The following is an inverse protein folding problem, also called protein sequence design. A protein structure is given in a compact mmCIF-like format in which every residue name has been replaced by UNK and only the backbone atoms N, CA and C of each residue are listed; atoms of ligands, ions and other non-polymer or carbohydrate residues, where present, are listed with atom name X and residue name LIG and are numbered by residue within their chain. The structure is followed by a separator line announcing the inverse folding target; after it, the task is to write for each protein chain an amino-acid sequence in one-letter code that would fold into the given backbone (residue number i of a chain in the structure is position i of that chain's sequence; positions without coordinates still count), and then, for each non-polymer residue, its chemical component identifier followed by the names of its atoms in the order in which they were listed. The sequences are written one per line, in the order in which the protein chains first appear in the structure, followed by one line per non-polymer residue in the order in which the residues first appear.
data_IF_202836641740
#
_entry.id   IF_202836641740
#
_cell.length_a   1.000
_cell.length_b   1.000
_cell.length_c   1.000
_cell.angle_alpha   90.00
_cell.angle_beta   90.00
_cell.angle_gamma   90.00
#
_symmetry.space_group_name_H-M   'P 1'
#
loop_
_entity.id
_entity.type
_entity.pdbx_description
1 polymer ?
#
# COMPACT_ATOMS: atom_id res chain seq x y z
N UNK A 1 25.03 10.33 12.77
CA UNK A 1 24.27 9.73 11.56
C UNK A 1 24.17 8.26 11.59
N UNK A 2 25.60 7.26 12.35
CA UNK A 2 25.86 5.76 12.34
C UNK A 2 24.59 5.53 13.48
N UNK A 3 24.79 6.50 14.55
CA UNK A 3 23.90 5.56 15.92
C UNK A 3 22.19 5.85 15.40
N UNK A 4 21.79 6.95 14.46
CA UNK A 4 20.47 7.03 14.58
C UNK A 4 20.34 5.61 13.10
N UNK A 5 21.10 5.37 12.62
CA UNK A 5 20.86 4.40 11.33
C UNK A 5 20.88 3.06 12.29
N UNK A 6 21.54 2.66 13.36
CA UNK A 6 21.47 1.71 13.89
C UNK A 6 20.09 1.48 15.09
N UNK A 7 20.34 2.59 15.56
CA UNK A 7 18.57 2.62 16.49
C UNK A 7 17.55 2.11 15.08
N UNK A 8 17.37 2.87 14.29
CA UNK A 8 16.56 2.38 13.09
C UNK A 8 16.58 0.76 12.51
N UNK A 9 17.33 -0.01 12.62
CA UNK A 9 17.94 -1.00 12.34
C UNK A 9 17.63 -1.86 13.04
N UNK A 10 17.74 -1.52 14.70
CA UNK A 10 17.42 -2.32 15.59
C UNK A 10 15.59 -2.22 15.97
N UNK A 11 15.05 -1.26 15.82
CA UNK A 11 13.73 -0.97 15.24
C UNK A 11 13.19 -1.79 14.74
N UNK A 12 13.42 -1.57 13.31
CA UNK A 12 13.18 -3.10 12.08
C UNK A 12 12.92 -4.40 12.57
N UNK A 13 14.38 -4.73 13.11
CA UNK A 13 14.80 -6.17 13.74
C UNK A 13 13.52 -6.01 14.30
N UNK A 14 13.19 -5.51 15.90
CA UNK A 14 11.84 -5.58 16.72
C UNK A 14 10.82 -5.65 16.35
N UNK A 15 10.58 -4.93 14.84
CA UNK A 15 9.40 -5.55 14.59
C UNK A 15 8.81 -5.99 13.31
N UNK A 16 9.87 -7.24 12.94
CA UNK A 16 9.95 -8.24 12.49
C UNK A 16 9.74 -9.36 12.94
N UNK A 17 10.86 -9.12 14.32
CA UNK A 17 10.30 -10.56 15.85
C UNK A 17 8.72 -10.03 15.74
N UNK A 18 8.70 -9.47 16.36
CA UNK A 18 6.73 -9.09 16.71
C UNK A 18 6.09 -9.61 15.91
N UNK A 19 6.33 -9.49 14.21
CA UNK A 19 5.51 -9.53 13.21
C UNK A 19 5.54 -10.92 13.24
N UNK A 20 6.97 -11.64 12.91
CA UNK A 20 7.37 -13.28 12.62
C UNK A 20 6.75 -14.31 13.71
N UNK A 21 6.57 -13.68 15.42
CA UNK A 21 5.73 -14.35 16.08
C UNK A 21 4.71 -14.42 16.07
N UNK A 22 4.16 -13.32 15.77
CA UNK A 22 2.69 -13.31 15.32
C UNK A 22 2.17 -13.96 14.05
N UNK A 23 2.88 -14.41 13.25
CA UNK A 23 2.60 -15.02 11.82
C UNK A 23 3.08 -16.36 12.44
N UNK A 24 3.91 -16.98 13.25
CA UNK A 24 3.92 -18.29 13.90
C UNK A 24 3.10 -18.35 14.75
N UNK A 25 2.63 -17.17 15.64
CA UNK A 25 1.27 -18.00 16.53
C UNK A 25 0.07 -18.32 15.42
N UNK A 26 -0.02 -17.27 14.68
CA UNK A 26 -1.39 -17.94 13.32
C UNK A 26 -1.02 -19.37 12.58
N UNK A 27 0.03 -19.84 12.57
CA UNK A 27 0.29 -21.10 11.85
C UNK A 27 0.56 -22.12 12.99
N UNK A 28 0.53 -21.86 13.97
CA UNK A 28 0.48 -22.81 15.09
C UNK A 28 -1.04 -23.05 15.88
N UNK A 29 -2.10 -21.67 15.99
CA UNK A 29 -2.71 -22.25 16.55
C UNK A 29 -4.44 -21.97 15.61
N UNK A 30 -4.13 -21.07 14.63
CA UNK A 30 -5.25 -21.26 13.47
C UNK A 30 -4.96 -21.77 12.08
N UNK A 31 -6.11 -22.99 12.38
CA UNK A 31 -6.42 -23.75 11.89
C UNK A 31 -5.68 -25.13 11.75
N UNK A 32 -6.13 -26.57 11.72
CA UNK A 32 -5.75 -27.59 11.66
C UNK A 32 -5.29 -28.61 10.51
N UNK A 33 -3.59 -28.55 10.29
CA UNK A 33 -3.30 -28.85 9.21
C UNK A 33 -3.18 -29.91 9.26
N UNK A 34 -3.80 -31.04 9.73
CA UNK A 34 -4.25 -32.41 10.40
C UNK A 34 -5.42 -32.45 8.85
N UNK A 35 -6.28 -31.82 8.98
CA UNK A 35 -7.91 -31.61 8.56
C UNK A 35 -7.46 -30.95 6.74
N UNK A 36 -6.42 -29.98 6.68
CA UNK A 36 -6.33 -29.38 5.57
C UNK A 36 -5.44 -30.12 4.26
N UNK A 37 -4.58 -31.24 5.34
CA UNK A 37 -3.85 -31.88 4.06
C UNK A 37 -4.31 -33.52 3.69
N UNK A 38 -4.79 -34.20 4.90
CA UNK A 38 -4.90 -35.38 4.89
C UNK A 38 -6.87 -35.19 4.80
N UNK A 39 -7.89 -34.33 5.13
CA UNK A 39 -8.70 -34.63 5.27
C UNK A 39 -9.73 -35.13 6.27
N UNK A 40 -10.71 -34.99 6.10
CA UNK A 40 -11.80 -35.31 7.45
C UNK A 40 -11.51 -36.48 7.74
N UNK A 41 -11.40 -37.25 6.91
CA UNK A 41 -11.60 -38.54 7.04
C UNK A 41 -10.08 -39.41 7.72
N UNK A 42 -9.26 -38.91 7.64
CA UNK A 42 -7.85 -39.46 8.04
C UNK A 42 -8.11 -39.97 8.89
N UNK A 43 -7.17 -41.33 9.82
CA UNK A 43 -7.48 -41.33 10.97
C UNK A 43 -6.91 -41.21 12.31
N UNK A 44 -6.71 -41.15 13.34
CA UNK A 44 -6.30 -40.89 14.60
C UNK A 44 -4.13 -41.10 14.12
N UNK A 45 -4.45 -42.42 13.95
CA UNK A 45 -2.96 -42.22 13.35
C UNK A 45 -1.99 -41.93 12.39
N UNK A 46 -3.11 -41.62 11.41
CA UNK A 46 -2.23 -40.69 10.32
C UNK A 46 -1.76 -39.30 11.13
N UNK A 47 -3.01 -39.02 11.81
CA UNK A 47 -3.00 -37.45 12.21
C UNK A 47 -1.65 -37.35 12.92
N UNK A 48 -1.49 -38.19 14.22
CA UNK A 48 -0.29 -37.86 14.79
C UNK A 48 0.74 -38.35 14.13
N UNK A 49 1.11 -38.81 13.40
CA UNK A 49 2.15 -39.19 12.31
C UNK A 49 2.40 -38.24 12.01
N UNK A 50 1.35 -37.01 11.24
CA UNK A 50 1.66 -36.04 10.15
C UNK A 50 2.08 -34.82 11.96
N UNK A 51 1.48 -34.90 12.51
CA UNK A 51 1.82 -33.80 13.54
C UNK A 51 3.27 -33.82 14.15
N UNK A 52 3.57 -35.66 14.11
CA UNK A 52 5.02 -35.60 14.39
C UNK A 52 5.72 -35.15 13.60
N UNK A 53 6.12 -35.65 12.06
CA UNK A 53 6.70 -35.38 10.98
C UNK A 53 7.04 -33.60 10.87
N UNK A 54 5.45 -32.62 10.83
CA UNK A 54 5.40 -31.45 11.48
C UNK A 54 6.32 -30.54 12.48
N UNK A 55 6.64 -31.48 13.08
CA UNK A 55 7.07 -31.12 14.41
C UNK A 55 6.52 -30.58 15.33
N UNK A 56 5.35 -30.56 15.37
CA UNK A 56 4.39 -30.36 16.53
C UNK A 56 4.49 -30.41 18.20
N UNK A 57 4.62 -31.59 18.16
CA UNK A 57 5.27 -32.44 19.62
C UNK A 57 6.28 -31.41 20.58
N UNK A 58 7.01 -30.77 19.63
CA UNK A 58 8.08 -30.13 19.99
C UNK A 58 7.89 -28.65 20.91
N UNK A 59 8.73 -28.74 21.47
CA UNK A 59 8.12 -27.23 22.49
C UNK A 59 8.20 -26.11 22.00
N UNK A 60 7.46 -24.86 22.04
CA UNK A 60 7.01 -24.06 21.53
C UNK A 60 8.39 -23.18 21.06
N UNK A 61 9.32 -23.20 21.63
CA UNK A 61 10.57 -22.19 21.19
C UNK A 61 11.16 -23.36 20.25
N UNK A 62 11.55 -24.46 20.45
CA UNK A 62 12.30 -25.01 18.84
C UNK A 62 11.27 -25.06 17.91
N UNK A 63 9.98 -25.05 17.82
CA UNK A 63 8.91 -24.85 16.78
C UNK A 63 9.25 -23.71 15.97
N UNK A 64 9.18 -22.93 16.81
CA UNK A 64 9.52 -21.14 16.50
C UNK A 64 11.27 -21.12 16.01
N UNK A 65 11.86 -21.68 16.20
CA UNK A 65 13.48 -21.39 15.82
C UNK A 65 12.97 -22.39 14.33
N UNK A 66 13.07 -23.26 14.19
CA UNK A 66 12.44 -24.13 13.03
C UNK A 66 11.80 -23.48 12.19
N UNK A 67 10.56 -23.20 12.30
CA UNK A 67 9.65 -21.83 11.99
C UNK A 67 11.20 -20.63 11.02
N UNK A 68 11.83 -20.11 11.91
CA UNK A 68 12.31 -18.62 11.39
C UNK A 68 13.48 -19.19 10.96
N UNK A 69 14.11 -20.62 10.55
CA UNK A 69 15.05 -21.29 9.56
C UNK A 69 14.41 -21.08 8.32
N UNK A 70 13.08 -21.84 8.33
CA UNK A 70 12.44 -21.95 7.16
C UNK A 70 12.04 -20.61 6.76
N UNK A 71 11.87 -19.49 7.39
CA UNK A 71 11.47 -18.31 6.68
C UNK A 71 12.42 -17.57 6.19
N UNK A 72 13.45 -17.54 6.95
CA UNK A 72 14.93 -17.43 6.78
C UNK A 72 15.77 -17.85 4.98
N UNK A 73 14.99 -19.10 4.97
CA UNK A 73 15.54 -19.93 3.57
C UNK A 73 14.98 -19.75 2.78
N UNK A 74 13.70 -18.80 2.71
CA UNK A 74 12.61 -18.68 2.02
C UNK A 74 11.37 -19.65 1.68
N UNK A 75 11.83 -20.67 2.50
CA UNK A 75 10.35 -21.97 2.42
C UNK A 75 9.46 -21.43 3.45
N UNK A 76 8.19 -20.97 2.61
CA UNK A 76 6.70 -21.00 3.45
C UNK A 76 5.61 -22.07 3.73
N UNK A 77 6.36 -23.25 2.84
CA UNK A 77 5.61 -24.14 2.69
C UNK A 77 4.64 -24.66 1.59
N UNK A 78 3.64 -25.20 1.14
CA UNK A 78 2.99 -25.49 0.19
C UNK A 78 1.67 -25.08 0.68
N UNK A 79 0.87 -23.83 -0.39
CA UNK A 79 -0.68 -23.59 0.44
C UNK A 79 -1.54 -24.99 0.05
N UNK A 80 -2.45 -24.67 1.49
CA UNK A 80 -3.26 -25.78 1.42
C UNK A 80 -4.26 -25.67 0.09
N UNK A 81 -4.87 -24.86 -0.13
CA UNK A 81 -5.47 -24.36 -1.39
C UNK A 81 -5.18 -24.92 -2.68
N UNK A 82 -4.63 -23.96 -3.04
CA UNK A 82 -3.64 -24.23 -4.56
C UNK A 82 -2.91 -24.95 -4.67
N UNK A 83 -2.28 -25.89 -3.54
CA UNK A 83 -1.41 -27.19 -3.70
C UNK A 83 0.08 -26.51 -4.58
N UNK A 84 0.08 -25.25 -4.47
CA UNK A 84 1.41 -24.56 -4.97
C UNK A 84 2.11 -24.05 -3.78
N UNK A 85 3.60 -23.56 -4.13
CA UNK A 85 4.70 -23.47 -2.97
C UNK A 85 3.82 -21.78 -2.85
N UNK A 86 3.77 -21.57 -1.73
CA UNK A 86 3.35 -20.25 -1.05
C UNK A 86 4.09 -18.99 -1.85
N UNK A 87 5.37 -19.01 -2.15
CA UNK A 87 6.18 -18.02 -3.03
C UNK A 87 5.60 -17.85 -3.98
N UNK A 88 5.33 -19.11 -4.72
CA UNK A 88 4.91 -18.41 -6.03
C UNK A 88 3.50 -18.48 -5.93
N UNK A 89 2.19 -18.62 -4.80
CA UNK A 89 1.19 -17.82 -4.80
C UNK A 89 1.54 -16.55 -4.60
N UNK A 90 2.33 -15.90 -4.25
CA UNK A 90 2.54 -14.57 -3.47
C UNK A 90 3.03 -13.82 -4.42
N UNK A 91 3.53 -14.35 -5.50
CA UNK A 91 4.62 -13.88 -6.17
C UNK A 91 3.64 -13.54 -7.84
N UNK A 92 2.95 -14.41 -8.04
CA UNK A 92 1.66 -14.13 -8.98
C UNK A 92 1.36 -13.10 -8.55
N UNK A 93 0.73 -12.76 -7.42
CA UNK A 93 0.16 -11.71 -6.85
C UNK A 93 0.48 -10.14 -7.11
N UNK A 94 2.12 -10.57 -6.35
CA UNK A 94 2.30 -9.02 -5.88
C UNK A 94 2.63 -7.79 -7.22
N UNK A 95 2.44 -7.91 -9.11
CA UNK A 95 1.99 -7.20 -9.86
C UNK A 95 1.15 -6.43 -9.79
N UNK A 96 0.08 -7.07 -9.50
CA UNK A 96 -1.60 -6.59 -9.40
C UNK A 96 -1.48 -5.54 -8.59
N UNK A 97 -0.56 -5.77 -6.71
CA UNK A 97 -0.95 -5.14 -5.79
C UNK A 97 0.06 -3.72 -5.79
N UNK A 98 0.90 -4.22 -6.64
CA UNK A 98 2.22 -2.81 -7.16
C UNK A 98 1.78 -1.74 -8.01
N UNK A 99 1.15 -2.33 -9.20
CA UNK A 99 0.61 -1.44 -10.25
C UNK A 99 -0.77 -0.83 -9.36
N UNK A 100 -1.75 -1.63 -9.18
CA UNK A 100 -2.81 -0.91 -8.21
C UNK A 100 -2.14 0.44 -7.63
N UNK A 101 -1.00 -0.01 -6.45
CA UNK A 101 -0.72 1.10 -5.61
C UNK A 101 0.18 2.12 -6.06
N UNK A 102 0.72 1.66 -7.26
CA UNK A 102 1.50 3.34 -8.29
C UNK A 102 0.55 3.57 -8.71
N UNK A 103 -0.35 3.27 -9.45
CA UNK A 103 -1.99 3.78 -9.85
C UNK A 103 -2.57 5.00 -9.23
N UNK A 104 -2.65 4.16 -8.13
CA UNK A 104 -3.57 5.31 -6.72
C UNK A 104 -2.24 6.20 -6.21
N UNK A 105 -0.92 6.24 -6.18
CA UNK A 105 -0.11 6.86 -6.04
C UNK A 105 0.03 8.28 -6.85
N UNK A 106 0.07 7.95 -8.12
CA UNK A 106 0.22 8.48 -9.16
C UNK A 106 -1.01 9.94 -9.24
N UNK A 107 -1.77 9.21 -9.15
CA UNK A 107 -3.46 9.88 -9.00
C UNK A 107 -3.56 10.77 -7.69
N UNK A 108 -2.90 10.33 -6.54
CA UNK A 108 -2.88 10.90 -5.25
C UNK A 108 -1.92 12.21 -5.56
N UNK A 109 -1.14 11.89 -5.81
CA UNK A 109 0.30 12.84 -5.86
C UNK A 109 -0.03 13.98 -7.15
N UNK A 110 -0.10 13.81 -8.51
CA UNK A 110 -0.33 14.39 -9.30
C UNK A 110 -1.69 15.68 -9.24
N UNK A 111 -2.66 14.49 -9.13
CA UNK A 111 -4.45 15.31 -8.33
C UNK A 111 -4.15 15.68 -7.00
N UNK A 112 -3.16 15.58 -6.29
CA UNK A 112 -3.68 16.34 -4.98
C UNK A 112 -2.16 17.63 -5.18
N UNK A 113 -1.61 17.77 -5.75
CA UNK A 113 -0.84 18.79 -5.99
C UNK A 113 -1.28 20.11 -6.45
N UNK A 114 -1.99 19.11 -7.66
CA UNK A 114 -2.62 19.98 -8.87
C UNK A 114 -3.22 21.00 -8.13
N UNK A 115 -4.53 19.79 -8.13
CA UNK A 115 -5.68 20.84 -7.27
C UNK A 115 -5.83 21.65 -5.93
N UNK A 116 -4.51 21.15 -4.85
CA UNK A 116 -3.63 22.11 -3.81
C UNK A 116 -3.13 23.75 -4.39
N UNK A 117 -2.36 23.30 -5.52
CA UNK A 117 -2.10 24.94 -6.02
C UNK A 117 -3.17 25.46 -6.44
N UNK A 118 -3.98 25.56 -7.21
CA UNK A 118 -4.96 25.55 -8.16
C UNK A 118 -6.30 26.19 -6.79
N UNK A 119 -6.42 25.47 -5.92
CA UNK A 119 -7.25 25.78 -4.52
C UNK A 119 -6.93 26.93 -3.93
N UNK A 120 -5.49 27.05 -3.93
CA UNK A 120 -4.33 28.15 -3.00
C UNK A 120 -4.29 29.11 -3.84
N UNK A 121 -4.06 29.27 -5.50
CA UNK A 121 -4.17 30.65 -6.37
C UNK A 121 -5.46 31.25 -6.22
N UNK A 122 -6.30 30.44 -6.37
CA UNK A 122 -7.91 30.62 -6.36
C UNK A 122 -8.91 31.00 -5.58
N UNK A 123 -8.01 30.56 -4.50
CA UNK A 123 -9.06 30.76 -3.39
C UNK A 123 -10.13 30.98 -3.07
N UNK A 124 -10.96 32.42 -3.53
CA UNK A 124 -12.11 32.76 -3.54
C UNK A 124 -13.32 32.70 -4.82
N UNK A 125 -12.53 31.75 -5.81
CA UNK A 125 -13.59 30.82 -6.77
C UNK A 125 -14.68 29.94 -6.16
N UNK A 126 -15.71 29.60 -7.04
CA UNK A 126 -16.80 28.29 -6.51
C UNK A 126 -15.91 27.34 -7.30
N UNK A 127 -15.26 27.12 -7.77
CA UNK A 127 -14.61 25.94 -8.37
C UNK A 127 -13.64 25.49 -7.31
N UNK A 128 -12.88 25.86 -6.48
CA UNK A 128 -12.60 26.28 -5.27
C UNK A 128 -12.68 25.48 -4.15
N UNK A 129 -14.04 25.99 -3.78
CA UNK A 129 -15.01 26.02 -2.81
C UNK A 129 -15.68 24.17 -2.79
N UNK A 130 -16.17 24.41 -4.34
CA UNK A 130 -16.60 23.06 -4.26
C UNK A 130 -15.33 21.70 -4.69
N UNK A 131 -14.36 22.03 -4.87
CA UNK A 131 -13.18 21.22 -4.41
C UNK A 131 -12.83 20.78 -3.28
N UNK A 132 -12.87 21.55 -2.98
CA UNK A 132 -12.40 21.82 -1.14
C UNK A 132 -13.94 20.93 -0.15
N UNK A 133 -14.90 21.20 -0.75
CA UNK A 133 -16.35 20.41 -0.20
C UNK A 133 -16.17 18.79 -0.84
N UNK A 134 -16.13 18.67 -1.70
CA UNK A 134 -15.79 17.33 -2.39
C UNK A 134 -14.39 16.60 -1.63
N UNK A 135 -13.40 17.39 -1.36
CA UNK A 135 -13.05 16.21 -0.85
C UNK A 135 -12.99 16.48 0.79
N UNK A 136 -14.06 16.87 1.51
CA UNK A 136 -14.84 16.48 2.47
C UNK A 136 -15.23 14.99 2.72
N UNK A 137 -15.65 14.97 1.59
CA UNK A 137 -16.29 13.49 0.87
C UNK A 137 -14.95 12.62 1.22
N UNK A 138 -13.26 12.69 0.66
CA UNK A 138 -12.99 11.46 0.90
C UNK A 138 -12.32 11.57 2.00
N UNK A 139 -12.38 12.55 3.14
CA UNK A 139 -12.20 12.52 4.43
C UNK A 139 -13.02 11.50 5.30
N UNK A 140 -14.63 12.11 5.01
CA UNK A 140 -15.50 11.63 5.93
C UNK A 140 -16.11 10.28 5.25
N UNK A 141 -15.98 9.89 3.97
CA UNK A 141 -16.68 8.46 4.14
C UNK A 141 -15.42 7.28 3.99
N UNK A 142 -15.60 6.14 4.53
CA UNK A 142 -15.86 4.87 4.29
C UNK A 142 -14.98 4.66 2.57
N UNK A 143 -13.35 3.97 2.45
CA UNK A 143 -13.10 4.02 1.23
C UNK A 143 -13.91 3.59 0.17
N UNK A 144 -14.54 2.43 0.69
CA UNK A 144 -15.17 0.80 -0.12
C UNK A 144 -16.54 1.29 -0.29
N UNK A 145 -17.21 2.53 0.33
CA UNK A 145 -18.35 3.42 0.01
C UNK A 145 -18.40 3.94 -1.23
N UNK A 146 -16.67 4.77 -1.44
CA UNK A 146 -16.54 5.65 -2.69
C UNK A 146 -16.34 4.89 -3.58
N UNK A 147 -15.87 3.32 -3.55
CA UNK A 147 -15.65 2.77 -4.87
C UNK A 147 -16.83 1.62 -5.41
N UNK A 148 -18.00 1.92 -4.05
CA UNK A 148 -18.72 1.04 -4.61
C UNK A 148 -19.71 2.09 -5.52
N UNK A 149 -20.27 3.54 -4.70
CA UNK A 149 -20.50 4.68 -5.37
C UNK A 149 -19.90 4.80 -6.89
N UNK A 150 -18.53 4.43 -7.69
CA UNK A 150 -17.75 4.46 -8.47
C UNK A 150 -18.29 3.46 -8.92
N UNK A 151 -18.44 2.24 -9.04
CA UNK A 151 -18.64 0.93 -9.54
C UNK A 151 -20.01 1.31 -10.26
N UNK A 152 -21.15 1.63 -9.04
CA UNK A 152 -22.46 1.81 -9.55
C UNK A 152 -22.40 2.97 -10.80
N UNK A 153 -21.59 4.30 -10.63
CA UNK A 153 -21.92 5.39 -11.69
C UNK A 153 -21.39 5.00 -12.32
N UNK A 154 -20.18 4.65 -13.00
CA UNK A 154 -19.11 4.15 -13.69
C UNK A 154 -19.35 2.67 -14.59
N UNK A 155 -19.80 2.09 -14.05
CA UNK A 155 -20.05 0.73 -14.74
C UNK A 155 -21.59 0.15 -15.04
N UNK A 156 -21.95 0.46 -13.77
CA UNK A 156 -23.69 0.42 -14.16
C UNK A 156 -24.46 1.22 -14.69
N UNK A 157 -24.29 2.63 -14.60
CA UNK A 157 -25.02 3.08 -15.34
C UNK A 157 -24.56 3.56 -16.44
N UNK A 158 -23.37 4.55 -16.24
CA UNK A 158 -22.84 4.89 -17.50
C UNK A 158 -22.39 3.64 -18.25
N UNK A 159 -21.83 2.34 -18.12
CA UNK A 159 -20.97 0.85 -18.52
C UNK A 159 -20.02 1.68 -19.66
N UNK A 160 -18.84 3.00 -18.75
CA UNK A 160 -17.70 3.53 -19.41
C UNK A 160 -16.75 2.58 -19.24
N UNK A 161 -17.01 2.12 -17.89
CA UNK A 161 -15.77 0.72 -17.13
C UNK A 161 -15.95 -0.01 -16.48
N UNK A 162 -15.18 -1.32 -16.27
CA UNK A 162 -15.58 -2.05 -15.81
C UNK A 162 -15.70 -2.16 -14.02
N UNK A 163 -16.46 -3.19 -14.08
CA UNK A 163 -16.40 -2.98 -12.40
C UNK A 163 -15.28 -3.72 -11.43
N UNK A 164 -15.26 -4.98 -11.95
CA UNK A 164 -14.16 -6.38 -11.77
C UNK A 164 -12.86 -6.33 -12.33
N UNK A 165 -12.36 -7.52 -11.37
CA UNK A 165 -10.95 -7.75 -12.23
C UNK A 165 -9.94 -6.69 -13.04
N UNK A 166 -8.90 -7.48 -13.78
CA UNK A 166 -7.54 -6.80 -14.20
C UNK A 166 -7.50 -6.86 -15.40
N UNK A 167 -8.25 -6.60 -16.21
CA UNK A 167 -8.16 -6.78 -17.82
C UNK A 167 -7.71 -7.96 -18.17
N UNK A 168 -7.46 -7.58 -19.72
CA UNK A 168 -6.02 -8.64 -20.38
C UNK A 168 -4.81 -8.20 -19.75
N UNK A 169 -3.82 -9.79 -19.73
CA UNK A 169 -2.85 -9.26 -18.98
C UNK A 169 -1.95 -10.03 -20.55
N UNK A 170 -0.63 -9.00 -20.29
CA UNK A 170 0.39 -9.32 -20.54
C UNK A 170 1.42 -9.77 -19.91
N UNK A 171 2.52 -11.05 -20.54
CA UNK A 171 3.76 -11.25 -19.73
C UNK A 171 4.96 -10.76 -20.03
N UNK A 172 5.51 -9.75 -19.30
CA UNK A 172 7.12 -9.40 -19.42
C UNK A 172 7.89 -9.54 -18.85
N UNK A 173 8.50 -11.25 -19.06
CA UNK A 173 9.47 -11.60 -18.06
C UNK A 173 9.05 -12.17 -16.97
N UNK A 174 8.03 -12.95 -16.73
CA UNK A 174 7.24 -12.94 -15.19
C UNK A 174 6.30 -12.51 -14.52
N UNK A 175 6.82 -11.09 -15.42
CA UNK A 175 6.05 -9.81 -14.68
C UNK A 175 4.50 -9.65 -15.35
N UNK A 176 3.13 -10.28 -14.63
CA UNK A 176 1.86 -10.15 -15.74
C UNK A 176 1.49 -8.72 -15.49
N UNK A 177 1.06 -8.09 -16.68
CA UNK A 177 0.96 -6.67 -16.76
C UNK A 177 -0.64 -6.35 -17.33
N UNK A 178 -1.44 -5.68 -16.59
CA UNK A 178 -2.35 -5.08 -17.30
C UNK A 178 -2.36 -3.68 -17.84
N UNK A 179 -0.88 -3.16 -18.03
CA UNK A 179 -0.85 -1.50 -18.35
C UNK A 179 -0.54 -1.01 -19.93
N UNK A 180 -0.39 -2.53 -20.28
CA UNK A 180 -0.30 -2.25 -21.76
C UNK A 180 -1.34 -2.83 -22.91
N UNK A 181 -2.43 -3.21 -22.29
CA UNK A 181 -3.83 -2.91 -22.56
C UNK A 181 -4.62 -2.49 -22.20
N UNK A 182 -5.34 -1.90 -23.61
CA UNK A 182 -6.60 -0.71 -23.38
C UNK A 182 -7.49 -1.76 -22.39
N UNK A 183 -7.77 -2.95 -22.29
CA UNK A 183 -8.94 -3.51 -20.89
C UNK A 183 -8.46 -3.17 -19.33
N UNK A 184 -6.52 -3.41 -19.30
CA UNK A 184 -5.95 -3.49 -18.12
C UNK A 184 -6.20 -2.21 -17.86
N UNK A 185 -5.66 -1.16 -18.59
CA UNK A 185 -5.70 0.06 -17.92
C UNK A 185 -7.24 0.43 -17.46
N UNK A 186 -7.84 0.23 -18.40
CA UNK A 186 -9.67 1.05 -17.37
C UNK A 186 -9.59 0.21 -16.40
N UNK A 187 -9.77 -1.09 -16.36
CA UNK A 187 -9.88 -2.18 -15.10
C UNK A 187 -9.36 -0.96 -13.89
N UNK A 188 -8.29 -0.51 -14.03
CA UNK A 188 -7.19 -0.01 -13.00
C UNK A 188 -7.86 1.10 -12.72
N UNK A 189 -8.55 2.43 -13.37
CA UNK A 189 -8.68 3.47 -13.34
C UNK A 189 -9.78 3.69 -12.13
N UNK A 190 -10.78 2.35 -11.73
CA UNK A 190 -11.71 3.06 -10.82
C UNK A 190 -11.23 2.63 -9.43
N UNK A 191 -10.51 1.33 -8.72
CA UNK A 191 -9.54 0.59 -8.10
C UNK A 191 -8.53 2.07 -7.84
N UNK A 192 -7.88 2.38 -8.68
CA UNK A 192 -6.92 3.80 -8.63
C UNK A 192 -7.35 5.11 -7.82
N UNK A 193 -8.68 5.15 -8.17
CA UNK A 193 -9.33 6.38 -7.45
C UNK A 193 -10.17 6.22 -6.75
N UNK A 194 -10.30 4.71 -6.26
CA UNK A 194 -10.84 4.65 -5.01
C UNK A 194 -9.33 4.56 -3.72
N UNK A 195 -8.50 4.32 -4.39
CA UNK A 195 -7.17 3.79 -3.01
C UNK A 195 -6.56 4.83 -3.07
N UNK A 196 -6.53 5.73 -4.12
CA UNK A 196 -5.99 7.11 -4.05
C UNK A 196 -6.48 8.72 -3.26
N UNK A 197 -8.30 8.26 -3.42
CA UNK A 197 -8.88 9.34 -3.38
C UNK A 197 -8.60 10.13 -1.62
N UNK A 198 -8.46 9.31 -0.64
CA UNK A 198 -8.20 9.49 0.49
C UNK A 198 -6.89 10.51 0.45
N UNK A 199 -5.53 9.92 0.30
CA UNK A 199 -4.38 10.24 -0.07
C UNK A 199 -4.45 11.73 -0.93
N UNK A 200 -5.01 11.78 -1.69
CA UNK A 200 -5.29 13.10 -3.03
C UNK A 200 -5.49 14.14 -1.90
N UNK A 201 -6.66 13.54 -1.01
CA UNK A 201 -7.46 14.44 -0.66
C UNK A 201 -6.15 15.16 1.11
N UNK A 202 -5.67 14.28 1.46
CA UNK A 202 -4.72 14.68 2.31
C UNK A 202 -3.67 15.70 1.74
N UNK A 203 -2.73 15.47 0.74
CA UNK A 203 -2.08 16.08 -0.14
C UNK A 203 -2.48 17.36 -0.82
N UNK A 204 -3.91 17.29 -1.32
CA UNK A 204 -3.99 18.52 -1.43
C UNK A 204 -4.14 19.69 -0.71
N UNK A 205 -4.84 19.39 0.45
CA UNK A 205 -4.95 20.07 1.70
C UNK A 205 -3.77 20.73 2.25
N UNK A 206 -2.77 19.84 2.21
CA UNK A 206 -1.50 20.35 3.10
C UNK A 206 -0.76 21.49 1.73
N UNK A 207 -0.64 20.76 0.39
CA UNK A 207 -0.26 21.94 -0.36
C UNK A 207 -0.85 23.13 -0.86
N UNK A 208 -1.97 23.37 -0.65
CA UNK A 208 -3.13 24.36 -0.11
C UNK A 208 -2.32 25.26 1.06
N UNK A 209 -2.42 24.71 1.94
CA UNK A 209 -2.20 25.22 3.51
C UNK A 209 -0.91 25.68 3.07
N UNK A 210 0.77 25.11 2.81
CA UNK A 210 1.54 25.21 2.07
C UNK A 210 1.56 26.56 1.24
N UNK A 211 1.27 26.24 0.54
CA UNK A 211 1.20 27.06 -0.74
C UNK A 211 0.99 28.69 -0.41
N UNK A 212 -0.08 28.68 0.76
CA UNK A 212 -0.75 29.94 1.17
C UNK A 212 0.12 30.59 2.13
N UNK A 213 1.21 29.90 2.67
CA UNK A 213 1.76 30.50 3.59
C UNK A 213 3.13 31.09 3.13
N UNK A 214 3.14 30.25 2.12
CA UNK A 214 4.45 30.66 1.63
C UNK A 214 3.96 31.77 0.57
N UNK A 215 3.11 32.29 -0.25
CA UNK A 215 2.87 33.50 -0.56
C UNK A 215 2.33 34.33 -0.15
N UNK A 216 2.24 34.98 1.16
CA UNK A 216 2.65 35.18 2.39
C UNK A 216 3.92 35.95 2.95
N UNK A 217 4.92 35.19 2.20
CA UNK A 217 6.08 35.47 2.51
C UNK A 217 6.82 36.54 2.49
N UNK A 218 7.63 37.25 2.84
CA UNK A 218 8.65 38.37 2.71
C UNK A 218 9.20 38.44 1.28
N UNK A 219 9.79 37.23 0.94
CA UNK A 219 10.57 37.14 -0.34
C UNK A 219 9.70 36.80 -1.62
N UNK A 220 8.33 36.59 -1.63
CA UNK A 220 7.42 36.51 -2.67
C UNK A 220 6.89 37.79 -3.03
N UNK A 221 6.58 38.83 -1.78
CA UNK A 221 6.41 39.95 -1.64
C UNK A 221 7.16 40.83 -2.81
N UNK A 222 9.08 40.84 -2.39
CA UNK A 222 9.94 41.39 -2.61
C UNK A 222 9.91 40.77 -4.14
N UNK A 223 9.93 39.40 -4.69
CA UNK A 223 9.84 38.56 -6.16
C UNK A 223 8.63 39.48 -7.01
N UNK A 224 7.53 40.04 -6.49
CA UNK A 224 6.13 40.56 -7.02
C UNK A 224 6.81 42.10 -7.10
N UNK A 225 7.25 42.60 -6.15
CA UNK A 225 7.73 44.26 -6.47
C UNK A 225 8.83 44.41 -7.58
N UNK A 226 9.32 43.28 -7.86
CA UNK A 226 10.46 43.08 -9.00
C UNK A 226 10.18 43.26 -10.26
N UNK A 227 8.34 43.01 -10.42
CA UNK A 227 8.15 42.82 -11.80
C UNK A 227 7.91 41.03 -12.22
N UNK A 228 7.81 40.00 -10.84
CA UNK A 228 8.05 38.59 -11.61
C UNK A 228 6.60 38.55 -12.48
N UNK A 229 6.37 37.36 -13.25
CA UNK A 229 5.08 37.37 -13.79
C UNK A 229 4.49 35.93 -12.99
N UNK A 230 3.15 36.05 -12.75
CA UNK A 230 2.55 35.78 -12.05
C UNK A 230 2.61 33.63 -11.84
N UNK A 231 3.00 33.87 -13.46
CA UNK A 231 3.44 31.86 -13.73
C UNK A 231 4.51 31.80 -12.84
N UNK A 232 5.80 32.45 -12.93
CA UNK A 232 7.35 32.11 -12.13
C UNK A 232 7.23 32.27 -10.78
N UNK A 233 6.38 33.37 -10.62
CA UNK A 233 5.88 33.67 -9.11
C UNK A 233 5.45 32.21 -8.24
N UNK A 234 4.34 31.80 -8.87
CA UNK A 234 3.75 30.75 -8.41
C UNK A 234 4.83 29.18 -8.48
N UNK A 235 5.02 28.80 -9.78
CA UNK A 235 5.31 27.52 -10.36
C UNK A 235 7.27 27.35 -9.73
N UNK A 236 8.07 28.34 -9.89
CA UNK A 236 9.33 28.46 -9.81
C UNK A 236 9.28 28.67 -8.15
N UNK A 237 8.97 29.91 -7.92
CA UNK A 237 9.34 30.13 -6.42
C UNK A 237 8.45 29.76 -5.67
N UNK A 238 7.36 29.62 -5.43
CA UNK A 238 6.24 29.26 -4.26
C UNK A 238 5.75 28.02 -4.05
N UNK A 239 5.90 27.38 -5.27
CA UNK A 239 5.61 25.77 -5.37
C UNK A 239 6.89 24.80 -5.00
N UNK A 240 8.27 25.56 -5.65
CA UNK A 240 9.75 24.92 -5.26
C UNK A 240 9.29 24.78 -3.32
N UNK A 241 9.02 25.88 -2.88
CA UNK A 241 9.08 25.39 -0.80
C UNK A 241 8.45 25.18 -0.93
N UNK A 242 7.26 25.17 -1.22
CA UNK A 242 5.87 24.49 -1.11
C UNK A 242 6.37 22.90 -0.60
N UNK A 243 6.64 22.31 -1.84
CA UNK A 243 7.10 20.57 -2.28
C UNK A 243 7.80 20.22 -1.14
N UNK A 244 9.08 21.06 -0.61
CA UNK A 244 9.59 20.47 0.97
C UNK A 244 8.77 19.96 1.62
N UNK A 245 7.98 20.41 2.77
CA UNK A 245 7.01 19.70 3.56
C UNK A 245 6.32 18.38 2.73
N UNK A 246 6.14 19.05 1.97
CA UNK A 246 4.90 17.94 1.08
C UNK A 246 5.72 16.67 0.86
N UNK A 247 6.79 16.78 0.18
CA UNK A 247 7.06 15.12 -0.42
C UNK A 247 7.83 14.56 0.97
N UNK A 248 8.14 14.98 2.10
CA UNK A 248 8.15 14.14 2.98
C UNK A 248 7.14 14.00 3.76
N UNK A 249 5.61 13.92 3.80
CA UNK A 249 4.61 13.59 4.27
C UNK A 249 3.77 12.79 2.84
N UNK A 250 4.36 13.01 1.76
CA UNK A 250 4.15 11.83 0.45
C UNK A 250 4.42 10.93 1.04
N UNK A 251 5.71 10.58 1.24
CA UNK A 251 7.12 9.36 1.45
C UNK A 251 6.45 8.69 2.28
N UNK A 252 5.92 9.45 3.63
CA UNK A 252 4.83 8.48 4.94
C UNK A 252 3.96 7.99 4.22
N UNK A 253 3.02 8.52 3.55
CA UNK A 253 1.86 7.95 3.49
C UNK A 253 2.12 7.08 2.24
N UNK A 254 2.99 6.67 1.02
CA UNK A 254 2.79 6.03 -0.01
C UNK A 254 2.98 4.37 0.91
N UNK A 255 3.62 4.42 1.57
CA UNK A 255 4.09 3.11 3.01
C UNK A 255 2.01 2.29 3.10
N UNK A 256 1.63 3.10 3.23
CA UNK A 256 0.33 2.55 4.14
C UNK A 256 -0.98 2.52 2.62
N UNK A 257 -0.18 2.50 1.55
CA UNK A 257 -1.17 2.51 0.16
C UNK A 257 -1.40 1.30 0.11
N UNK A 258 -0.31 0.34 0.36
CA UNK A 258 0.08 -1.33 0.23
C UNK A 258 -1.15 -1.68 0.92
N UNK A 259 -1.06 -1.32 2.62
CA UNK A 259 -1.41 -1.62 3.59
C UNK A 259 -3.59 -1.68 3.50
N UNK A 260 -3.08 -0.60 3.03
CA UNK A 260 -5.02 0.16 2.25
C UNK A 260 -5.43 -0.89 1.11
N UNK A 261 -5.22 -1.29 0.51
CA UNK A 261 -4.95 -1.78 -0.93
C UNK A 261 -6.05 -3.37 -0.57
N UNK A 262 -6.28 -3.97 0.30
CA UNK A 262 -7.16 -5.08 0.71
C UNK A 262 -7.93 -4.84 0.93
N UNK A 263 -8.87 -3.49 1.27
CA UNK A 263 -10.15 -2.91 1.28
C UNK A 263 -10.84 -2.98 -0.49
N UNK A 264 -9.49 -2.11 -1.28
CA UNK A 264 -10.22 -2.22 -2.46
C UNK A 264 -10.03 -3.05 -3.51
N UNK A 265 -8.78 -4.09 -2.97
CA UNK A 265 -8.62 -5.25 -4.08
C UNK A 265 -10.09 -6.01 -3.98
N UNK A 266 -10.72 -6.36 -2.38
CA UNK A 266 -11.64 -7.09 -2.16
C UNK A 266 -12.99 -6.30 -2.63
N UNK A 267 -13.07 -5.00 -2.85
CA UNK A 267 -14.49 -4.80 -3.23
C UNK A 267 -14.04 -4.69 -4.53
N UNK A 268 -13.64 -4.76 -5.85
CA UNK A 268 -13.13 -4.57 -7.21
C UNK A 268 -12.95 -6.18 -7.52
N UNK A 269 -12.53 -6.81 -7.16
CA UNK A 269 -11.99 -8.23 -7.16
C UNK A 269 -10.85 -7.83 -7.84
N UNK A 270 -9.83 -7.17 -7.39
CA UNK A 270 -8.77 -7.13 -7.93
C UNK A 270 -7.79 -8.37 -7.37
N UNK A 271 -7.53 -8.79 -8.49
CA UNK A 271 -6.74 -10.39 -8.20
C UNK A 271 -4.87 -10.02 -7.30
N UNK A 272 -4.97 -8.88 -6.19
CA UNK A 272 -3.91 -8.37 -5.58
C UNK A 272 -3.40 -9.81 -4.24
N UNK A 273 -2.90 -9.31 -3.75
CA UNK A 273 -2.24 -9.53 -2.47
C UNK A 273 -2.87 -9.64 -1.16
N UNK A 274 -4.00 -8.54 -1.14
CA UNK A 274 -4.99 -8.45 -0.43
C UNK A 274 -5.60 -9.56 -0.41
N UNK A 275 -6.58 -9.08 -1.67
CA UNK A 275 -7.72 -10.28 -1.96
C UNK A 275 -7.25 -11.95 -1.69
N UNK A 276 -5.95 -12.08 -2.19
CA UNK A 276 -5.22 -13.13 -1.67
C UNK A 276 -5.34 -13.48 -0.16
N UNK A 277 -4.69 -12.44 0.89
CA UNK A 277 -5.06 -12.45 1.95
C UNK A 277 -6.56 -12.83 2.14
N UNK A 278 -7.68 -12.29 2.29
CA UNK A 278 -9.05 -12.48 2.70
C UNK A 278 -9.33 -13.46 2.06
N UNK A 279 -8.96 -13.94 0.80
CA UNK A 279 -9.83 -15.09 0.83
C UNK A 279 -8.83 -16.84 1.12
N UNK A 280 -8.12 -16.27 1.66
CA UNK A 280 -6.77 -17.36 2.08
C UNK A 280 -7.23 -17.28 3.69
N UNK A 281 -7.75 -16.40 4.23
CA UNK A 281 -8.79 -16.73 6.01
C UNK A 281 -9.63 -17.60 5.77
N UNK A 282 -10.55 -16.93 4.58
CA UNK A 282 -12.09 -17.41 4.46
C UNK A 282 -11.92 -18.96 4.42
N UNK A 283 -10.74 -19.61 3.66
CA UNK A 283 -10.28 -20.81 3.45
C UNK A 283 -9.32 -21.38 4.33
N UNK A 284 -8.82 -21.10 5.34
CA UNK A 284 -8.02 -21.19 6.42
C UNK A 284 -6.55 -21.31 5.77
N UNK A 285 -6.21 -20.90 4.98
CA UNK A 285 -5.34 -21.15 4.26
C UNK A 285 -4.02 -20.86 5.32
N UNK A 286 -3.22 -21.23 6.02
CA UNK A 286 -2.64 -20.51 6.98
C UNK A 286 -1.22 -20.52 6.17
N UNK A 287 -0.34 -21.68 5.66
CA UNK A 287 1.14 -21.33 5.40
C UNK A 287 1.08 -19.58 4.49
N UNK A 288 -0.33 -19.45 3.58
CA UNK A 288 -0.36 -18.06 2.80
C UNK A 288 -0.88 -17.18 3.83
N UNK A 289 -1.48 -17.10 4.83
CA UNK A 289 -1.86 -15.87 5.85
C UNK A 289 -0.54 -15.87 6.54
N UNK A 290 0.12 -16.79 7.25
CA UNK A 290 1.53 -16.58 7.78
C UNK A 290 2.40 -15.70 6.87
N UNK A 291 3.03 -16.10 5.76
CA UNK A 291 3.81 -15.88 4.68
C UNK A 291 3.35 -13.91 3.99
N UNK A 292 1.80 -13.96 4.37
CA UNK A 292 1.61 -12.95 3.41
C UNK A 292 1.66 -11.48 5.04
N UNK A 293 1.23 -11.93 6.87
CA UNK A 293 1.68 -11.51 7.34
C UNK A 293 3.52 -10.84 7.31
N UNK A 294 4.41 -11.77 7.43
CA UNK A 294 5.69 -11.83 7.26
C UNK A 294 5.91 -10.70 5.77
N UNK A 295 5.38 -10.74 5.01
CA UNK A 295 5.85 -10.51 3.85
C UNK A 295 5.73 -8.53 3.97
N UNK A 296 4.05 -8.61 4.71
CA UNK A 296 3.77 -7.00 4.79
C UNK A 296 4.54 -6.40 5.56
N UNK A 297 5.41 -6.93 6.61
CA UNK A 297 5.64 -6.69 8.05
C UNK A 297 7.76 -6.00 7.08
N UNK A 298 7.70 -6.99 6.37
CA UNK A 298 9.00 -6.73 5.45
C UNK A 298 8.55 -5.66 4.71
N UNK A 299 7.72 -5.29 4.10
CA UNK A 299 7.09 -4.24 3.12
C UNK A 299 7.22 -2.73 4.09
N UNK A 300 6.57 -3.36 4.91
CA UNK A 300 6.42 -1.94 5.78
C UNK A 300 7.63 -1.18 6.21
N UNK A 301 8.45 -2.12 7.09
CA UNK A 301 9.49 -2.09 7.29
C UNK A 301 10.72 -1.48 6.10
N UNK A 302 10.91 -2.25 4.96
CA UNK A 302 11.38 -1.80 3.70
C UNK A 302 11.21 -0.37 3.20
N UNK A 303 9.59 0.09 3.45
CA UNK A 303 9.23 1.65 2.71
C UNK A 303 9.69 2.59 3.94
N UNK A 304 9.79 2.47 5.01
CA UNK A 304 9.91 2.71 5.74
C UNK A 304 11.44 3.51 6.15
N UNK A 305 12.11 2.41 5.69
CA UNK A 305 13.42 2.72 5.96
C UNK A 305 14.11 3.38 4.60
N UNK A 306 13.32 3.43 3.20
CA UNK A 306 13.61 4.33 1.99
C UNK A 306 12.68 5.39 2.41
N UNK A 307 12.16 5.83 3.28
CA UNK A 307 11.72 6.92 3.51
C UNK A 307 12.43 7.73 4.39
N UNK A 308 13.09 6.65 5.52
CA UNK A 308 13.96 7.56 6.51
C UNK A 308 15.04 7.89 5.71
N UNK A 309 15.54 6.78 4.40
CA UNK A 309 16.72 7.52 3.43
C UNK A 309 16.55 8.48 2.91
N UNK A 310 15.11 9.03 1.90
CA UNK A 310 15.36 9.93 1.47
C UNK A 310 15.29 11.31 2.21
N UNK A 311 14.85 11.35 3.64
CA UNK A 311 14.51 12.40 4.61
C UNK A 311 16.14 12.29 4.77
N UNK A 312 16.79 11.60 4.94
CA UNK A 312 18.36 12.15 5.22
C UNK A 312 18.70 12.69 3.76
N UNK A 313 18.25 12.10 2.82
CA UNK A 313 18.92 12.90 1.51
C UNK A 313 18.19 14.50 1.10
N UNK A 314 17.20 14.36 1.64
CA UNK A 314 16.37 15.72 1.06
C UNK A 314 16.63 16.88 2.73
N UNK A 315 16.77 16.71 3.77
CA UNK A 315 17.06 18.03 4.55
C UNK A 315 18.55 17.86 5.18
N UNK A 316 19.03 18.75 4.35
CA UNK A 316 20.81 18.60 4.98
C UNK A 316 20.80 19.29 6.65
N UNK A 317 19.71 19.95 7.50
CA UNK A 317 19.87 20.41 8.73
C UNK A 317 19.73 18.73 10.12
N UNK A 318 19.43 17.81 8.96
CA UNK A 318 19.54 16.36 10.16
C UNK A 318 21.06 15.62 9.64
N UNK A 319 21.79 16.21 8.58
CA UNK A 319 23.55 15.97 8.58
C UNK A 319 24.46 16.79 9.66
N UNK A 320 23.75 17.59 10.65
CA UNK A 320 24.62 18.59 11.93
C UNK A 320 24.53 18.10 12.87
N UNK A 321 23.70 17.15 13.18
CA UNK A 321 23.16 16.59 14.49
C UNK A 321 23.25 15.27 14.89
#
# INVERSE_FOLDING_TARGET
MLARLLGRLGQSVLVLLVVSMVSFLVFRYIGDPTVSLLGEDASVAEREALLHELGFDQSVPVQYAGYLKQVLSGHFGISYRFRQPVTEVIASRVPATVELSLAAALFAVVGGVGLGVYTAMRRRSLVSRTIMGVSLVGVSLPTFLIGIGLIYLFSVELKWLPAFGRGTLVDVGGWQTGLLTVSGLSALVLPAITLGFFKLTLIMRLVRTEMLDVLRSDYIRFARARGLRNATLYGRHALRNTLIPVITIIGLQLGSLIAFAIVTETVFQWPGLGLLFITSIQGVDVPVISAYLLMIGLLYVGINLVVDLLYAWADPRLRRR
#
